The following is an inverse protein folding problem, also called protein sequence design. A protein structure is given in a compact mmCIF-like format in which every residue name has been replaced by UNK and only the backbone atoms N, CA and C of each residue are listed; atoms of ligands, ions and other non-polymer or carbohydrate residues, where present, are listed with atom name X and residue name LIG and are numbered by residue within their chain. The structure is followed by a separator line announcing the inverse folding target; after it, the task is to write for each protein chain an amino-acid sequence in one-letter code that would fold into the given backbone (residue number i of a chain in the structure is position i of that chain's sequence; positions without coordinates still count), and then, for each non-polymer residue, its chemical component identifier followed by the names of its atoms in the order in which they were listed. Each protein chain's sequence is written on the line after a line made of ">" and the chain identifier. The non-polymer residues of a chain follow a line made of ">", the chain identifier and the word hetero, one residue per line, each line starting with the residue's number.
data_IF_402729573539
#
_entry.id   IF_402729573539
#
_cell.length_a   1.000
_cell.length_b   1.000
_cell.length_c   1.000
_cell.angle_alpha   90.00
_cell.angle_beta   90.00
_cell.angle_gamma   90.00
#
_symmetry.space_group_name_H-M   'P 1'
#
loop_
_entity.id
_entity.type
_entity.pdbx_description
1 polymer ?
#
# COMPACT_ATOMS: atom_id res chain seq x y z
N UNK A 1 -26.34 -0.62 15.48
CA UNK A 1 -25.29 -0.94 14.39
C UNK A 1 -25.43 -1.33 13.44
N UNK A 2 -25.58 0.08 12.30
CA UNK A 2 -25.46 -0.53 10.96
C UNK A 2 -24.62 -1.53 10.45
N UNK A 3 -25.32 -2.05 9.80
CA UNK A 3 -24.90 -3.79 8.77
C UNK A 3 -24.35 -3.05 7.16
N UNK A 4 -23.57 -3.66 6.42
CA UNK A 4 -23.49 -3.59 4.95
C UNK A 4 -24.46 -3.37 4.19
N UNK A 5 -25.33 -4.74 4.78
CA UNK A 5 -26.32 -5.23 4.21
C UNK A 5 -27.52 -3.66 4.12
N UNK A 6 -27.68 -3.18 5.08
CA UNK A 6 -28.80 -1.80 5.44
C UNK A 6 -28.43 -0.85 4.66
N UNK A 7 -27.06 -0.33 3.84
CA UNK A 7 -26.64 0.93 3.05
C UNK A 7 -26.83 0.26 1.72
N UNK A 8 -28.08 -0.69 0.92
CA UNK A 8 -28.57 -0.66 -0.15
C UNK A 8 -27.77 -1.22 -1.33
N UNK A 9 -26.72 -2.21 -0.93
CA UNK A 9 -25.56 -2.87 -1.54
C UNK A 9 -26.07 -3.98 -2.47
N UNK A 10 -25.82 -4.27 -3.79
CA UNK A 10 -26.19 -5.26 -4.38
C UNK A 10 -25.49 -6.65 -4.11
N UNK A 11 -26.33 -8.03 -3.85
CA UNK A 11 -25.81 -9.42 -3.60
C UNK A 11 -23.89 -9.77 -3.84
N UNK A 12 -23.88 -9.34 -5.35
CA UNK A 12 -22.50 -9.89 -5.54
C UNK A 12 -21.62 -8.89 -4.76
N UNK A 13 -21.92 -7.62 -4.54
CA UNK A 13 -20.93 -6.83 -3.78
C UNK A 13 -20.62 -7.32 -1.93
N UNK A 14 -22.52 -7.28 -1.54
CA UNK A 14 -22.47 -8.09 -0.35
C UNK A 14 -21.21 -9.60 0.05
N UNK A 15 -21.40 -10.30 -0.96
CA UNK A 15 -20.66 -11.60 -0.96
C UNK A 15 -19.40 -11.05 -1.34
N UNK A 16 -18.54 -10.19 -2.05
CA UNK A 16 -17.31 -9.98 -2.21
C UNK A 16 -16.90 -9.45 -0.82
N UNK A 17 -17.82 -8.50 -0.15
CA UNK A 17 -17.20 -7.72 1.26
C UNK A 17 -16.85 -9.54 2.34
N UNK A 18 -18.31 -10.33 2.66
CA UNK A 18 -17.96 -11.17 3.26
C UNK A 18 -16.53 -12.06 3.26
N UNK A 19 -16.18 -12.20 1.33
CA UNK A 19 -15.45 -12.58 1.30
C UNK A 19 -13.76 -12.46 1.63
N UNK A 20 -13.87 -10.96 2.01
CA UNK A 20 -12.94 -10.08 2.62
C UNK A 20 -12.74 -9.61 4.09
N UNK A 21 -13.60 -10.64 4.42
CA UNK A 21 -13.96 -10.09 6.09
C UNK A 21 -14.42 -8.78 6.16
N UNK A 22 -14.61 -8.08 5.78
CA UNK A 22 -15.95 -7.26 6.47
C UNK A 22 -17.02 -7.78 6.99
N UNK A 23 -17.02 -6.60 8.44
CA UNK A 23 -18.19 -7.31 9.16
C UNK A 23 -19.19 -6.24 9.42
N UNK A 24 -18.54 -5.12 9.74
CA UNK A 24 -19.38 -3.66 9.86
C UNK A 24 -18.79 -2.46 9.42
N UNK A 25 -19.40 -2.03 8.63
CA UNK A 25 -18.74 -0.75 7.58
C UNK A 25 -17.97 0.32 9.06
N UNK A 26 -17.39 1.00 8.72
CA UNK A 26 -16.63 2.17 9.21
C UNK A 26 -17.10 3.48 9.24
N UNK A 27 -16.90 4.31 10.16
CA UNK A 27 -17.63 5.83 10.16
C UNK A 27 -17.81 6.40 8.63
N UNK A 28 -16.76 6.13 8.21
CA UNK A 28 -16.73 7.04 7.05
C UNK A 28 -17.24 6.37 5.66
N UNK A 29 -17.26 5.00 5.78
CA UNK A 29 -18.39 4.59 5.19
C UNK A 29 -19.56 4.23 5.13
N UNK A 30 -20.20 4.38 6.59
CA UNK A 30 -21.63 4.57 6.82
C UNK A 30 -22.15 5.42 6.18
N UNK A 31 -21.04 7.01 6.28
CA UNK A 31 -21.57 8.24 5.88
C UNK A 31 -21.46 8.73 4.16
N UNK A 32 -20.65 8.00 3.64
CA UNK A 32 -20.10 8.48 2.71
C UNK A 32 -20.87 7.24 1.37
N UNK A 33 -21.04 6.00 1.69
CA UNK A 33 -21.47 4.94 1.15
C UNK A 33 -22.95 5.44 0.11
N UNK A 34 -24.00 5.53 0.99
CA UNK A 34 -24.61 5.78 0.58
C UNK A 34 -25.15 7.46 -0.32
N UNK A 35 -24.71 8.69 0.12
CA UNK A 35 -25.01 9.78 -0.89
C UNK A 35 -24.07 9.13 -2.19
N UNK A 36 -22.57 8.66 -2.29
CA UNK A 36 -22.48 8.25 -3.14
C UNK A 36 -23.17 6.96 -4.11
N UNK A 37 -24.34 6.18 -3.68
CA UNK A 37 -25.06 5.67 -4.28
C UNK A 37 -26.02 6.23 -4.92
N UNK A 38 -26.43 6.90 -4.05
CA UNK A 38 -27.17 8.22 -4.99
C UNK A 38 -26.57 8.98 -5.99
N UNK A 39 -25.31 8.81 -6.36
CA UNK A 39 -24.83 9.83 -7.51
C UNK A 39 -24.61 10.98 -6.74
N UNK A 40 -24.31 11.16 -6.27
CA UNK A 40 -23.83 12.41 -4.88
C UNK A 40 -22.12 13.05 -5.10
N UNK A 41 -21.34 13.87 -5.26
CA UNK A 41 -20.50 14.23 -4.99
C UNK A 41 -20.09 14.45 -3.36
N UNK A 42 -18.53 14.05 -3.75
CA UNK A 42 -18.73 14.05 -1.84
C UNK A 42 -17.38 14.73 -2.06
N UNK A 43 -17.10 15.29 -0.59
CA UNK A 43 -15.43 15.71 0.03
C UNK A 43 -15.54 14.72 1.47
N UNK A 44 -14.64 13.70 1.25
CA UNK A 44 -14.46 12.59 2.45
C UNK A 44 -13.00 13.12 3.22
N UNK A 45 -13.10 14.07 4.65
CA UNK A 45 -12.15 14.27 4.96
C UNK A 45 -11.81 13.27 6.55
N UNK A 46 -10.95 12.26 6.42
CA UNK A 46 -10.47 11.23 7.06
C UNK A 46 -9.07 11.04 6.90
N UNK A 47 -8.70 10.51 8.03
CA UNK A 47 -7.23 9.81 7.96
C UNK A 47 -6.90 8.38 7.28
N UNK A 48 -5.73 8.29 7.15
CA UNK A 48 -5.08 6.97 6.11
C UNK A 48 -5.93 5.71 7.46
N UNK A 49 -5.89 5.06 6.85
CA UNK A 49 -6.17 3.68 7.34
C UNK A 49 -7.85 3.87 8.61
N UNK A 50 -8.74 4.46 8.29
CA UNK A 50 -10.15 4.65 8.17
C UNK A 50 -11.28 4.22 7.87
N UNK A 51 -10.72 3.36 6.70
CA UNK A 51 -11.70 2.94 5.19
C UNK A 51 -11.89 3.29 4.30
N UNK A 52 -11.14 4.72 4.05
CA UNK A 52 -11.39 5.33 3.12
C UNK A 52 -11.76 4.78 1.15
N UNK A 53 -10.78 3.80 1.54
CA UNK A 53 -10.69 2.95 0.10
C UNK A 53 -12.28 2.20 -0.36
N UNK A 54 -12.50 1.42 0.71
CA UNK A 54 -14.21 0.83 0.54
C UNK A 54 -15.09 2.25 0.83
N UNK A 55 -14.89 3.32 1.34
CA UNK A 55 -15.69 4.22 1.48
C UNK A 55 -16.47 5.04 -0.18
N UNK A 56 -15.18 4.97 -1.17
CA UNK A 56 -15.30 5.17 -2.80
C UNK A 56 -15.70 4.19 -3.26
N UNK A 57 -14.53 2.95 -2.74
CA UNK A 57 -14.17 1.96 -3.68
C UNK A 57 -15.72 0.86 -3.80
N UNK A 58 -16.37 0.44 -3.08
CA UNK A 58 -17.64 -0.30 -2.64
C UNK A 58 -18.98 0.67 -3.82
N UNK A 59 -19.33 1.81 -3.38
CA UNK A 59 -20.17 2.55 -4.50
C UNK A 59 -19.77 2.35 -6.42
N UNK A 60 -18.28 2.49 -5.96
CA UNK A 60 -17.77 2.86 -7.65
C UNK A 60 -17.78 1.26 -8.14
N UNK A 61 -18.21 0.13 -7.58
CA UNK A 61 -18.32 -1.36 -7.78
C UNK A 61 -19.78 -1.53 -8.40
N UNK A 62 -20.61 -1.00 -7.37
CA UNK A 62 -22.02 -0.91 -7.21
C UNK A 62 -22.42 -0.09 -9.19
N UNK A 63 -21.91 1.18 -9.40
CA UNK A 63 -22.05 1.48 -10.53
C UNK A 63 -21.35 1.43 -11.76
N UNK A 64 -20.48 0.66 -11.46
CA UNK A 64 -19.49 0.01 -13.44
C UNK A 64 -20.46 -1.22 -13.96
N UNK A 65 -21.17 -0.91 -15.32
CA UNK A 65 -21.50 -2.10 -15.89
C UNK A 65 -20.18 -2.97 -16.54
N UNK A 66 -20.31 -4.07 -16.40
CA UNK A 66 -19.20 -5.24 -17.03
C UNK A 66 -19.50 -5.51 -18.13
N UNK A 67 -20.45 -5.15 -18.65
CA UNK A 67 -21.23 -4.83 -20.09
C UNK A 67 -20.33 -4.26 -21.00
N UNK A 68 -20.23 -2.93 -20.57
CA UNK A 68 -19.76 -1.76 -21.47
C UNK A 68 -18.21 -1.98 -21.31
N UNK A 69 -17.92 -2.21 -22.00
CA UNK A 69 -16.08 -2.53 -22.06
C UNK A 69 -15.55 -1.19 -22.35
N UNK A 70 -15.71 -0.18 -21.83
CA UNK A 70 -14.87 1.35 -21.84
C UNK A 70 -14.99 1.36 -20.53
N UNK A 71 -13.84 2.59 -20.33
CA UNK A 71 -12.98 3.28 -19.25
C UNK A 71 -14.80 3.99 -18.28
N UNK A 72 -15.29 3.34 -17.68
CA UNK A 72 -16.61 4.11 -16.49
C UNK A 72 -15.81 5.36 -15.85
N UNK A 73 -14.48 4.65 -14.96
CA UNK A 73 -14.31 4.99 -13.91
C UNK A 73 -12.92 5.32 -13.20
N UNK A 74 -12.32 6.23 -12.99
CA UNK A 74 -10.94 6.50 -13.15
C UNK A 74 -10.69 7.14 -11.51
N UNK A 75 -9.56 5.92 -11.15
CA UNK A 75 -9.14 6.72 -9.52
C UNK A 75 -7.50 7.16 -9.43
N UNK A 76 -7.62 7.98 -9.24
CA UNK A 76 -6.38 9.04 -9.20
C UNK A 76 -5.82 8.64 -7.53
N UNK A 77 -4.48 8.27 -7.69
CA UNK A 77 -3.63 8.49 -6.32
C UNK A 77 -2.43 8.84 -6.96
N UNK A 78 -1.64 9.73 -5.31
CA UNK A 78 -0.45 10.46 -5.38
C UNK A 78 0.56 9.18 -6.02
N UNK A 79 0.70 8.01 -5.25
CA UNK A 79 1.95 7.30 -5.42
C UNK A 79 1.50 5.56 -6.16
N UNK A 80 2.43 5.12 -6.73
CA UNK A 80 2.20 3.94 -7.33
C UNK A 80 2.07 2.44 -6.57
N UNK A 81 2.59 2.77 -4.76
CA UNK A 81 1.94 1.86 -3.64
C UNK A 81 0.57 2.20 -3.46
N UNK A 82 0.33 3.07 -3.20
CA UNK A 82 -1.41 3.89 -2.89
C UNK A 82 -2.27 3.00 -4.09
N UNK A 83 -1.68 3.44 -5.76
CA UNK A 83 -2.13 2.62 -7.08
C UNK A 83 -2.40 1.37 -6.47
N UNK A 84 -1.35 0.15 -6.32
CA UNK A 84 -1.60 -0.76 -6.32
C UNK A 84 -2.50 -1.51 -5.00
N UNK A 85 -2.16 -0.61 -4.21
CA UNK A 85 -3.28 -1.50 -2.81
C UNK A 85 -4.48 -1.09 -3.45
N UNK A 86 -5.19 -0.01 -3.88
CA UNK A 86 -6.33 0.64 -4.48
C UNK A 86 -7.06 -0.40 -5.50
N UNK A 87 -5.96 -0.75 -6.37
CA UNK A 87 -6.33 -1.90 -7.38
C UNK A 87 -7.25 -2.88 -6.38
N UNK A 88 -6.19 -3.32 -6.28
CA UNK A 88 -5.62 -4.84 -5.28
C UNK A 88 -7.55 -4.76 -4.81
N UNK A 89 -7.70 -3.45 -3.74
CA UNK A 89 -8.99 -3.60 -3.40
C UNK A 89 -10.06 -3.73 -3.90
N UNK A 90 -9.91 -2.85 -5.07
CA UNK A 90 -11.19 -2.68 -5.93
C UNK A 90 -11.30 -4.30 -6.52
N UNK A 91 -10.41 -5.15 -7.15
CA UNK A 91 -10.26 -5.83 -7.85
C UNK A 91 -11.29 -7.17 -6.81
N UNK A 92 -10.97 -7.30 -5.29
CA UNK A 92 -11.56 -7.97 -4.40
C UNK A 92 -13.08 -7.44 -4.26
N UNK A 93 -13.58 -5.92 -4.27
CA UNK A 93 -14.44 -5.55 -4.32
C UNK A 93 -15.86 -5.94 -6.07
N UNK A 94 -15.01 -5.97 -6.56
CA UNK A 94 -15.95 -6.39 -7.78
C UNK A 94 -15.59 -8.23 -8.09
N UNK A 95 -15.11 -8.43 -7.81
CA UNK A 95 -14.23 -10.11 -7.90
C UNK A 95 -15.67 -10.69 -8.46
N UNK A 96 -16.95 -10.63 -7.87
CA UNK A 96 -18.33 -11.08 -8.30
C UNK A 96 -19.12 -10.62 -9.50
N UNK A 97 -18.46 -9.38 -9.71
CA UNK A 97 -19.43 -8.56 -10.79
C UNK A 97 -18.28 -9.30 -12.30
N UNK A 98 -17.58 -9.56 -12.36
CA UNK A 98 -16.45 -9.28 -13.50
C UNK A 98 -16.09 -8.01 -14.32
N UNK A 99 -15.60 -7.55 -12.83
CA UNK A 99 -15.16 -5.78 -13.02
C UNK A 99 -13.65 -5.79 -13.37
N UNK A 100 -13.09 -5.09 -14.30
CA UNK A 100 -11.82 -5.15 -14.93
C UNK A 100 -11.40 -4.22 -14.20
N UNK A 101 -10.26 -4.10 -13.33
CA UNK A 101 -9.29 -2.75 -13.00
C UNK A 101 -7.88 -3.21 -13.58
N UNK A 102 -7.70 -2.21 -14.06
CA UNK A 102 -6.22 -1.98 -14.91
C UNK A 102 -5.34 -0.96 -13.88
N UNK A 103 -4.80 -0.74 -13.16
CA UNK A 103 -3.76 -0.04 -12.90
C UNK A 103 -2.52 0.28 -13.58
N UNK A 104 -2.35 1.73 -13.88
CA UNK A 104 -1.27 2.78 -14.64
C UNK A 104 -0.89 3.45 -13.52
N UNK A 105 0.77 3.42 -13.90
CA UNK A 105 1.78 3.58 -12.62
C UNK A 105 2.94 4.27 -13.48
N UNK A 106 3.56 4.73 -13.24
CA UNK A 106 5.28 5.43 -13.50
C UNK A 106 6.15 3.87 -13.02
N UNK A 107 6.96 3.81 -13.42
CA UNK A 107 8.31 2.73 -13.12
C UNK A 107 7.99 1.39 -13.96
N UNK A 108 6.94 1.56 -14.48
CA UNK A 108 6.11 -0.18 -15.14
C UNK A 108 6.51 -0.08 -16.69
N UNK A 109 6.52 -1.09 -17.62
CA UNK A 109 6.37 -0.89 -18.78
C UNK A 109 5.21 -0.52 -19.68
N UNK A 110 4.92 0.83 -20.42
CA UNK A 110 3.92 1.31 -20.78
C UNK A 110 2.80 0.72 -21.55
N UNK A 111 4.21 -0.42 -22.42
CA UNK A 111 3.24 -1.07 -23.37
C UNK A 111 2.59 -2.08 -22.79
N UNK A 112 2.22 -2.62 -21.59
CA UNK A 112 1.85 -3.49 -20.94
C UNK A 112 0.69 -3.05 -20.51
N UNK A 113 0.82 -1.37 -20.09
CA UNK A 113 -0.20 -0.88 -19.30
C UNK A 113 -1.46 -0.62 -20.62
N UNK A 114 -0.75 -0.34 -22.08
CA UNK A 114 -1.37 -0.33 -23.07
C UNK A 114 -2.35 -1.20 -23.27
N UNK A 115 -1.48 -2.20 -23.31
CA UNK A 115 -2.50 -3.58 -23.93
C UNK A 115 -3.51 -3.96 -22.82
N UNK A 116 -3.37 -3.51 -21.66
CA UNK A 116 -4.36 -4.05 -20.55
C UNK A 116 -5.71 -2.98 -20.89
N UNK A 117 -6.09 -2.13 -21.26
CA UNK A 117 -6.39 -0.50 -21.46
C UNK A 117 -7.03 -1.02 -22.84
N UNK A 118 -6.72 -1.26 -24.06
CA UNK A 118 -6.79 -2.15 -25.02
C UNK A 118 -7.90 -3.05 -25.24
N UNK A 119 -7.92 -4.31 -24.10
CA UNK A 119 -8.49 -5.21 -23.97
C UNK A 119 -9.60 -5.19 -22.85
N UNK A 120 -10.00 -4.01 -22.54
CA UNK A 120 -10.88 -2.80 -21.76
C UNK A 120 -11.03 -3.33 -20.44
N UNK A 121 -10.89 -1.83 -20.04
CA UNK A 121 -10.68 -1.86 -18.28
C UNK A 121 -11.85 -0.54 -18.05
N UNK A 122 -12.65 -1.77 -17.58
CA UNK A 122 -14.06 -0.71 -16.39
C UNK A 122 -13.53 0.22 -16.26
N UNK A 123 -12.62 0.09 -14.79
CA UNK A 123 -12.03 1.04 -13.75
C UNK A 123 -10.67 0.83 -14.27
N UNK A 124 -9.85 2.43 -14.03
CA UNK A 124 -8.65 2.39 -14.48
C UNK A 124 -8.33 3.13 -12.81
N UNK A 125 -7.57 2.98 -12.20
CA UNK A 125 -6.55 2.97 -11.27
C UNK A 125 -5.20 3.69 -11.32
N UNK A 126 -4.82 4.92 -11.23
CA UNK A 126 -3.42 5.46 -11.73
C UNK A 126 -2.81 6.81 -11.08
N UNK A 127 -1.59 6.44 -10.91
CA UNK A 127 -0.81 8.02 -10.79
C UNK A 127 -0.90 9.08 -11.61
N UNK A 128 -1.20 10.24 -11.39
CA UNK A 128 -1.24 11.29 -12.15
C UNK A 128 -0.51 11.41 -13.07
N UNK A 129 1.04 11.52 -13.09
CA UNK A 129 1.44 11.30 -14.29
C UNK A 129 1.71 10.52 -14.81
N UNK A 130 1.20 8.77 -14.59
CA UNK A 130 0.79 8.06 -15.69
C UNK A 130 -0.20 8.28 -16.88
N UNK A 131 -1.22 8.62 -16.04
CA UNK A 131 -2.74 9.22 -16.38
C UNK A 131 -2.41 9.78 -17.55
N UNK A 132 -1.28 10.73 -17.48
CA UNK A 132 -1.28 12.31 -18.24
C UNK A 132 -0.56 11.81 -19.60
N UNK A 133 0.22 11.19 -19.59
CA UNK A 133 1.38 10.45 -20.33
C UNK A 133 -0.07 9.12 -21.30
N UNK A 134 -0.60 8.50 -20.76
CA UNK A 134 -1.87 8.02 -21.17
C UNK A 134 -2.64 8.63 -22.14
N UNK A 135 -3.05 9.67 -21.32
CA UNK A 135 -3.75 10.37 -22.08
C UNK A 135 -3.30 11.13 -23.16
N UNK A 136 -2.71 11.77 -23.02
CA UNK A 136 -1.59 12.63 -24.15
C UNK A 136 -1.38 11.42 -25.26
N UNK A 137 -1.08 10.18 -25.37
CA UNK A 137 -0.95 9.39 -26.76
C UNK A 137 -2.48 8.66 -26.59
N UNK A 138 -3.50 9.39 -26.13
CA UNK A 138 -4.62 8.90 -26.74
C UNK A 138 -4.91 7.34 -26.50
N UNK A 139 -3.92 6.42 -25.54
CA UNK A 139 -3.99 5.31 -25.22
C UNK A 139 -4.94 4.61 -24.33
N UNK A 140 -5.52 6.14 -23.29
CA UNK A 140 -6.33 5.96 -22.69
C UNK A 140 -7.66 6.99 -22.93
N UNK A 141 -8.93 7.05 -22.96
CA UNK A 141 -10.00 7.99 -23.40
C UNK A 141 -11.30 7.87 -21.83
N UNK A 142 -10.98 8.89 -21.71
CA UNK A 142 -12.52 8.85 -20.76
C UNK A 142 -13.73 9.71 -20.80
N UNK A 143 -13.69 9.76 -21.94
CA UNK A 143 -15.48 9.86 -22.67
C UNK A 143 -16.52 9.54 -22.37
N UNK A 144 -16.52 7.96 -21.72
CA UNK A 144 -17.41 7.06 -21.10
C UNK A 144 -16.75 7.28 -19.56
N UNK A 145 -16.13 7.93 -18.75
CA UNK A 145 -15.71 7.90 -17.58
C UNK A 145 -16.59 8.42 -16.26
N UNK A 146 -18.19 8.38 -15.89
CA UNK A 146 -18.43 9.27 -14.89
C UNK A 146 -18.24 8.92 -13.57
N UNK A 147 -17.57 8.22 -13.50
CA UNK A 147 -16.86 8.11 -11.75
C UNK A 147 -15.37 8.80 -11.45
N UNK A 148 -15.36 9.71 -10.75
CA UNK A 148 -13.87 9.89 -10.87
C UNK A 148 -13.62 9.88 -9.19
N UNK A 149 -12.60 9.54 -8.79
CA UNK A 149 -11.67 9.39 -7.14
C UNK A 149 -10.86 10.13 -6.95
N UNK A 150 -10.34 10.99 -6.71
CA UNK A 150 -9.57 11.54 -5.79
C UNK A 150 -8.94 10.89 -4.83
N UNK A 151 -8.16 10.15 -4.18
CA UNK A 151 -7.27 9.60 -3.26
C UNK A 151 -6.49 10.31 -2.32
N UNK A 152 -6.21 10.57 -1.60
CA UNK A 152 -5.47 11.32 -0.88
C UNK A 152 -4.72 12.61 -1.47
N UNK A 153 -5.37 13.71 -2.08
CA UNK A 153 -6.00 15.03 -2.53
C UNK A 153 -4.68 15.88 -1.97
N UNK A 154 -4.62 16.16 -0.95
CA UNK A 154 -3.87 16.64 0.10
C UNK A 154 -1.87 16.60 -0.43
N UNK A 155 -1.75 14.62 -0.64
CA UNK A 155 -0.61 14.42 -1.09
C UNK A 155 -0.39 14.57 -2.54
N UNK A 156 -1.11 14.40 -3.47
CA UNK A 156 -0.93 15.01 -4.80
C UNK A 156 -0.55 16.63 -4.63
N UNK A 157 -1.75 17.08 -4.03
CA UNK A 157 -0.87 18.76 -3.73
C UNK A 157 0.98 18.92 -3.35
N UNK A 158 0.74 18.41 -2.24
CA UNK A 158 2.24 18.01 -1.87
C UNK A 158 3.28 17.80 -3.18
N UNK A 159 2.74 17.15 -3.71
CA UNK A 159 3.94 16.22 -5.08
C UNK A 159 4.29 17.61 -5.95
N UNK A 160 2.92 18.28 -6.00
CA UNK A 160 2.75 19.41 -7.07
C UNK A 160 2.11 18.90 -8.36
N UNK A 161 1.00 17.83 -8.48
CA UNK A 161 0.30 17.31 -9.42
C UNK A 161 -1.35 18.07 -9.36
N UNK A 162 -1.58 19.19 -8.51
CA UNK A 162 -2.61 19.59 -8.77
C UNK A 162 -2.77 20.36 -10.45
N UNK A 163 -2.14 20.93 -11.14
CA UNK A 163 -2.40 21.42 -12.12
C UNK A 163 -2.84 19.69 -13.46
N UNK A 164 -2.19 18.87 -13.16
CA UNK A 164 -2.08 17.59 -13.82
C UNK A 164 -3.20 17.10 -13.48
N UNK A 165 -3.90 16.98 -11.91
CA UNK A 165 -4.97 16.90 -11.76
C UNK A 165 -6.34 17.28 -12.31
N UNK A 166 -6.24 18.68 -12.21
CA UNK A 166 -6.86 19.73 -13.09
C UNK A 166 -6.88 19.18 -14.39
N UNK A 167 -6.25 18.77 -15.04
CA UNK A 167 -6.44 18.52 -16.89
C UNK A 167 -6.95 17.09 -17.06
N UNK A 168 -6.76 16.38 -16.43
CA UNK A 168 -7.34 15.17 -16.08
C UNK A 168 -8.94 15.34 -15.66
N UNK A 169 -9.43 15.98 -14.79
CA UNK A 169 -10.98 16.22 -14.70
C UNK A 169 -11.32 16.86 -15.81
N UNK A 170 -10.52 17.80 -16.13
CA UNK A 170 -11.20 18.43 -17.71
C UNK A 170 -11.33 17.32 -18.75
N UNK A 171 -10.52 16.60 -18.82
CA UNK A 171 -10.87 15.52 -19.85
C UNK A 171 -12.13 14.26 -19.59
N UNK A 172 -12.03 14.63 -18.54
CA UNK A 172 -13.44 13.58 -18.12
C UNK A 172 -15.09 14.44 -18.46
N UNK A 173 -15.75 13.25 -18.76
CA UNK A 173 -17.16 14.69 -18.93
C UNK A 173 -17.93 15.20 -17.46
N UNK A 174 -18.41 16.53 -18.31
CA UNK A 174 -18.95 17.64 -17.02
C UNK A 174 -20.09 16.98 -16.10
N UNK A 175 -20.69 15.85 -16.53
CA UNK A 175 -21.82 15.24 -15.87
C UNK A 175 -21.64 13.99 -15.25
N UNK A 176 -19.70 13.72 -14.79
CA UNK A 176 -19.64 12.69 -13.62
C UNK A 176 -19.66 12.96 -12.42
N UNK A 177 -19.70 11.60 -11.68
CA UNK A 177 -19.82 12.25 -10.73
C UNK A 177 -18.42 12.36 -9.72
N UNK A 178 -18.26 12.89 -9.09
CA UNK A 178 -16.67 12.99 -8.73
C UNK A 178 -16.80 13.00 -6.68
N UNK A 179 -14.99 12.07 -6.11
CA UNK A 179 -15.53 11.41 -5.01
C UNK A 179 -13.82 12.07 -4.56
N UNK A 180 -13.75 13.45 -3.72
CA UNK A 180 -12.43 13.70 -3.47
C UNK A 180 -12.31 13.33 -1.92
N UNK A 181 -11.30 12.48 -1.79
CA UNK A 181 -11.02 12.29 0.05
C UNK A 181 -9.55 12.71 0.48
N UNK A 182 -9.42 12.98 1.43
CA UNK A 182 -8.32 13.51 1.62
C UNK A 182 -8.34 13.48 3.00
N UNK A 183 -7.02 13.77 4.11
CA UNK A 183 -6.91 13.88 5.25
C UNK A 183 -7.04 15.26 5.63
N UNK A 184 -6.26 15.73 4.96
CA UNK A 184 -6.34 17.68 5.20
C UNK A 184 -7.22 18.43 4.06
N UNK A 185 -7.67 19.66 4.24
CA UNK A 185 -8.37 20.46 3.59
C UNK A 185 -7.71 21.53 3.06
N UNK A 186 -6.44 22.13 2.78
CA UNK A 186 -5.97 23.35 2.56
C UNK A 186 -6.68 23.86 1.45
N UNK A 187 -6.19 25.16 1.25
CA UNK A 187 -6.97 26.01 0.34
C UNK A 187 -6.71 25.68 -0.92
N UNK A 188 -5.47 25.34 -1.60
CA UNK A 188 -5.30 24.90 -3.02
C UNK A 188 -6.80 23.82 -3.01
N UNK A 189 -7.01 22.65 -2.06
CA UNK A 189 -7.41 21.47 -2.30
C UNK A 189 -9.50 22.18 -2.13
N UNK A 190 -9.07 22.79 -1.46
CA UNK A 190 -10.77 23.54 -1.50
C UNK A 190 -10.93 24.00 -2.69
N UNK A 191 -10.92 24.87 -3.38
CA UNK A 191 -10.27 25.39 -4.84
C UNK A 191 -10.72 24.47 -5.71
N UNK A 192 -9.88 23.16 -5.14
CA UNK A 192 -10.26 22.39 -6.68
C UNK A 192 -11.61 21.77 -6.29
N UNK A 193 -12.33 21.30 -5.43
CA UNK A 193 -13.20 21.01 -4.81
C UNK A 193 -14.43 21.86 -5.34
N UNK A 194 -14.25 23.21 -4.92
CA UNK A 194 -15.39 23.59 -5.45
C UNK A 194 -15.55 24.09 -6.97
N UNK A 195 -14.33 24.23 -7.66
CA UNK A 195 -14.32 23.98 -8.94
C UNK A 195 -14.64 23.03 -9.87
N UNK A 196 -14.50 21.49 -9.09
CA UNK A 196 -14.98 20.76 -9.63
C UNK A 196 -15.79 19.46 -9.62
N UNK A 197 -16.14 19.76 -8.41
CA UNK A 197 -17.37 18.94 -7.84
C UNK A 197 -18.71 20.10 -7.57
N UNK A 198 -20.00 19.24 -8.20
CA UNK A 198 -20.85 19.24 -8.18
C UNK A 198 -21.61 19.30 -6.68
N UNK A 199 -22.29 20.41 -5.76
CA UNK A 199 -23.45 20.34 -4.37
C UNK A 199 -22.30 19.19 -3.82
N UNK A 200 -20.97 18.96 -3.26
CA UNK A 200 -20.80 17.53 -2.79
C UNK A 200 -21.22 17.91 -1.37
N UNK A 201 -21.95 16.76 -0.73
CA UNK A 201 -21.61 16.11 0.40
C UNK A 201 -20.55 16.22 1.49
N UNK A 202 -20.24 16.94 2.60
CA UNK A 202 -19.63 17.04 3.37
C UNK A 202 -19.15 15.57 4.24
N UNK A 203 -18.36 14.99 3.91
CA UNK A 203 -18.29 13.88 5.01
C UNK A 203 -17.31 14.24 5.93
N UNK A 204 -17.01 14.63 7.09
CA UNK A 204 -16.27 14.36 8.09
C UNK A 204 -16.21 13.76 9.48
N UNK A 205 -15.27 12.50 8.86
CA UNK A 205 -15.19 11.81 10.32
C UNK A 205 -13.94 12.42 11.11
N UNK A 206 -14.25 12.90 12.01
CA UNK A 206 -13.44 13.39 13.26
C UNK A 206 -12.34 12.58 13.13
N UNK A 207 -11.12 12.64 13.51
CA UNK A 207 -10.05 12.07 13.81
C UNK A 207 -10.70 11.93 15.28
N UNK A 208 -11.17 10.52 15.45
CA UNK A 208 -10.90 9.81 16.52
C UNK A 208 -9.12 9.87 16.95
N UNK A 209 -8.77 10.72 18.20
CA UNK A 209 -7.52 10.89 18.24
C UNK A 209 -6.81 9.25 18.38
N UNK A 210 -6.74 8.37 17.81
CA UNK A 210 -6.48 6.77 17.80
C UNK A 210 -5.37 6.87 17.52
N UNK A 211 -5.15 8.11 16.51
CA UNK A 211 -3.37 7.60 16.07
C UNK A 211 -2.52 8.55 16.89
N UNK A 212 -3.05 9.62 17.83
CA UNK A 212 -2.32 10.33 18.48
C UNK A 212 -2.31 9.70 20.29
N UNK A 213 -3.54 9.25 20.22
CA UNK A 213 -3.87 8.78 21.90
C UNK A 213 -3.38 6.85 21.90
N UNK A 214 -3.05 6.61 20.22
CA UNK A 214 -1.96 4.92 20.39
C UNK A 214 -1.01 5.09 20.43
N UNK A 215 -0.10 6.30 19.88
CA UNK A 215 1.13 6.48 19.55
C UNK A 215 1.69 7.17 20.87
N UNK A 216 2.66 6.72 21.70
CA UNK A 216 3.30 7.43 22.63
C UNK A 216 4.51 8.51 22.16
N UNK A 217 4.13 9.56 22.50
CA UNK A 217 5.15 10.59 21.54
C UNK A 217 6.12 11.38 22.76
N UNK A 218 7.61 11.25 22.05
CA UNK A 218 8.53 11.73 22.61
C UNK A 218 9.31 12.81 21.60
N UNK A 219 10.08 13.71 22.53
CA UNK A 219 11.37 14.29 21.79
C UNK A 219 12.81 13.95 22.25
N UNK A 220 13.39 14.50 21.68
CA UNK A 220 15.21 14.33 22.55
C UNK A 220 15.41 15.63 21.54
N UNK A 221 16.07 16.44 23.06
CA UNK A 221 16.85 17.68 22.60
C UNK A 221 18.02 17.15 22.04
N UNK A 222 18.53 17.83 20.60
CA UNK A 222 20.11 16.93 20.34
C UNK A 222 20.81 18.16 19.37
N UNK A 223 22.29 17.90 19.45
CA UNK A 223 23.10 18.91 18.67
C UNK A 223 23.01 18.35 17.20
N UNK A 224 23.04 19.38 16.35
CA UNK A 224 23.18 18.61 14.67
C UNK A 224 24.46 17.20 14.77
N UNK A 225 25.59 17.72 15.02
CA UNK A 225 26.52 16.37 15.12
C UNK A 225 26.54 15.43 15.88
N UNK A 226 25.52 15.33 17.16
CA UNK A 226 25.36 13.79 17.79
C UNK A 226 23.60 13.26 17.01
N UNK A 227 22.87 13.69 16.61
CA UNK A 227 21.41 12.63 16.09
C UNK A 227 21.73 11.57 15.76
N UNK A 228 23.08 11.34 14.74
CA UNK A 228 23.52 9.64 14.14
C UNK A 228 23.66 8.90 15.27
N UNK A 229 24.67 9.34 16.70
CA UNK A 229 24.81 8.34 17.30
C UNK A 229 23.79 8.02 18.56
N UNK A 230 22.78 9.58 19.29
CA UNK A 230 21.78 9.61 19.53
C UNK A 230 20.37 8.23 19.03
N UNK A 231 20.59 8.81 17.65
CA UNK A 231 19.80 7.82 17.02
C UNK A 231 19.98 6.04 17.14
N UNK A 232 21.12 5.40 17.03
CA UNK A 232 21.89 4.40 17.12
C UNK A 232 21.78 4.23 18.72
N UNK A 233 21.83 4.84 19.79
CA UNK A 233 21.41 4.64 21.28
C UNK A 233 20.05 4.05 21.43
N UNK A 234 18.91 5.14 20.83
CA UNK A 234 17.85 4.85 20.81
C UNK A 234 17.18 3.77 19.99
N UNK A 235 17.73 3.21 18.52
CA UNK A 235 17.38 2.06 18.36
C UNK A 235 17.81 1.06 19.14
N UNK A 236 19.43 0.68 19.28
CA UNK A 236 19.70 -0.27 21.02
C UNK A 236 18.46 -0.33 21.83
N UNK A 237 18.38 0.88 22.40
CA UNK A 237 17.46 0.69 23.87
C UNK A 237 16.01 0.36 23.38
N UNK A 238 15.77 0.84 22.74
CA UNK A 238 14.21 0.39 22.31
C UNK A 238 13.94 -0.90 21.38
N UNK A 239 14.47 -1.34 21.13
CA UNK A 239 15.29 -2.13 20.13
C UNK A 239 13.54 -2.61 18.99
N UNK A 240 13.29 -1.44 18.37
CA UNK A 240 12.06 -1.98 17.82
C UNK A 240 11.99 -3.01 16.90
N UNK A 241 11.26 -3.69 16.44
CA UNK A 241 10.42 -5.27 15.42
C UNK A 241 10.81 -4.00 14.43
N UNK A 242 10.26 -3.32 13.96
CA UNK A 242 10.29 -2.71 12.53
C UNK A 242 10.35 -0.73 12.98
N UNK A 243 11.26 0.26 12.52
CA UNK A 243 11.52 1.29 12.60
C UNK A 243 11.47 1.96 11.22
N UNK A 244 10.69 2.79 11.38
CA UNK A 244 10.59 4.26 10.00
C UNK A 244 11.36 5.48 10.25
N UNK A 245 12.67 5.77 9.94
CA UNK A 245 13.59 6.92 10.39
C UNK A 245 13.09 7.86 9.24
N UNK A 246 12.42 8.98 9.44
CA UNK A 246 12.31 10.29 8.81
C UNK A 246 13.57 11.30 8.79
N UNK A 247 14.25 11.67 7.70
CA UNK A 247 15.11 12.11 6.90
C UNK A 247 14.65 13.34 5.86
N UNK A 248 15.25 14.14 6.29
CA UNK A 248 14.69 15.29 4.87
C UNK A 248 14.80 15.25 3.64
N UNK A 249 16.12 15.21 3.47
CA UNK A 249 16.74 14.84 1.88
C UNK A 249 17.27 13.71 1.79
N UNK A 250 17.42 13.22 0.47
CA UNK A 250 17.82 12.15 -0.15
C UNK A 250 19.41 11.51 0.00
N UNK A 251 20.05 13.00 -0.15
CA UNK A 251 21.74 12.92 0.72
C UNK A 251 21.80 12.52 2.15
N UNK A 252 20.73 13.07 2.96
CA UNK A 252 20.89 12.77 4.75
C UNK A 252 20.27 11.52 4.42
N UNK A 253 19.38 10.48 3.87
CA UNK A 253 19.25 9.52 3.94
C UNK A 253 20.66 8.53 3.57
N UNK A 254 20.83 8.52 2.71
CA UNK A 254 22.22 7.61 2.30
C UNK A 254 22.85 8.08 3.30
N UNK A 255 23.56 9.43 3.76
CA UNK A 255 24.55 9.40 4.96
C UNK A 255 24.33 8.40 5.91
N UNK A 256 23.02 8.52 6.49
CA UNK A 256 22.66 8.22 7.60
C UNK A 256 22.58 6.58 7.31
N UNK A 257 22.46 6.12 6.64
CA UNK A 257 21.98 4.88 6.16
C UNK A 257 23.53 4.28 5.99
N UNK A 258 24.53 4.97 5.53
CA UNK A 258 25.98 4.30 5.83
C UNK A 258 26.30 4.30 7.16
N UNK A 259 26.11 5.63 8.16
CA UNK A 259 26.95 5.36 9.39
C UNK A 259 26.24 4.63 10.37
N UNK A 260 24.78 4.28 9.92
CA UNK A 260 23.95 2.92 10.93
C UNK A 260 24.66 1.22 10.20
N UNK A 261 24.67 1.39 8.96
CA UNK A 261 25.50 0.30 8.84
C UNK A 261 26.83 -0.06 9.16
N UNK A 262 27.93 0.97 9.03
CA UNK A 262 29.14 1.05 9.82
C UNK A 262 29.21 0.62 11.01
N UNK A 263 27.89 0.51 11.87
CA UNK A 263 27.93 0.43 13.27
C UNK A 263 27.75 -0.73 13.37
N UNK A 264 26.98 -1.95 12.16
CA UNK A 264 26.45 -2.93 12.25
C UNK A 264 24.82 -2.79 12.61
N UNK A 265 24.43 -2.22 12.24
CA UNK A 265 22.59 -2.00 11.79
C UNK A 265 22.29 -2.83 10.52
N UNK A 266 21.16 -3.56 10.83
CA UNK A 266 20.71 -4.14 9.50
C UNK A 266 19.35 -2.74 8.95
N UNK A 267 20.02 -1.84 8.07
CA UNK A 267 19.33 -0.53 7.82
C UNK A 267 19.23 -0.72 6.06
N UNK A 268 18.31 0.00 5.93
CA UNK A 268 17.75 0.31 4.16
C UNK A 268 17.52 1.37 4.05
N UNK A 269 17.51 2.26 2.75
CA UNK A 269 17.62 3.39 2.36
C UNK A 269 16.47 3.64 1.65
N UNK A 270 15.62 4.10 2.11
CA UNK A 270 14.28 4.74 0.87
C UNK A 270 14.18 5.94 0.41
N UNK A 271 14.32 6.51 -0.98
CA UNK A 271 14.27 8.06 -1.76
C UNK A 271 14.16 7.57 -2.88
N UNK A 272 13.70 9.13 -3.58
CA UNK A 272 13.00 9.07 -4.83
C UNK A 272 14.37 8.56 -5.97
N UNK A 273 15.80 9.10 -5.44
CA UNK A 273 16.77 8.63 -6.34
C UNK A 273 16.85 6.78 -6.75
N UNK A 274 16.37 6.01 -5.89
CA UNK A 274 16.44 4.47 -6.42
C UNK A 274 15.93 4.35 -7.18
N UNK A 275 16.40 3.07 -8.09
CA UNK A 275 15.50 2.47 -9.10
C UNK A 275 14.27 1.70 -8.53
N UNK A 276 12.99 1.83 -9.72
CA UNK A 276 12.27 1.37 -9.44
C UNK A 276 12.38 -0.15 -8.53
N UNK A 277 13.07 -1.25 -9.18
CA UNK A 277 13.40 -2.33 -8.68
C UNK A 277 13.86 -2.42 -7.66
N UNK A 278 14.63 -1.48 -7.02
CA UNK A 278 15.81 -1.19 -5.40
C UNK A 278 14.61 -0.65 -4.80
N UNK A 279 13.36 -0.26 -5.21
CA UNK A 279 12.25 0.17 -4.12
C UNK A 279 12.05 -0.81 -3.66
N UNK A 280 11.44 -1.97 -4.61
CA UNK A 280 10.24 -2.90 -4.54
C UNK A 280 11.24 -3.79 -4.14
N UNK A 281 12.43 -4.01 -3.90
CA UNK A 281 13.46 -4.62 -3.09
C UNK A 281 13.44 -4.34 -1.47
N UNK A 282 13.89 -3.02 -1.23
CA UNK A 282 14.05 -2.43 -0.35
C UNK A 282 12.53 -2.97 0.89
N UNK A 283 11.19 -2.54 -0.26
CA UNK A 283 9.96 -2.81 0.29
C UNK A 283 9.96 -4.15 0.66
N UNK A 284 9.82 -5.15 0.23
CA UNK A 284 10.18 -6.48 0.43
C UNK A 284 10.34 -7.14 1.19
N UNK A 285 11.96 -6.50 1.41
CA UNK A 285 12.69 -6.84 2.63
C UNK A 285 12.36 -6.39 4.26
N UNK A 286 11.72 -5.56 4.01
CA UNK A 286 11.14 -4.13 4.98
C UNK A 286 9.67 -5.07 5.49
N UNK A 287 8.90 -5.33 4.51
CA UNK A 287 7.48 -5.59 5.04
C UNK A 287 7.89 -7.28 5.75
N UNK A 288 8.28 -7.87 4.81
CA UNK A 288 8.88 -9.12 5.20
C UNK A 288 9.58 -9.28 6.61
N UNK A 289 10.72 -8.13 7.04
CA UNK A 289 10.92 -8.27 8.53
C UNK A 289 12.07 -8.74 8.69
N UNK A 290 12.73 -8.90 7.35
CA UNK A 290 14.09 -8.83 7.26
C UNK A 290 14.79 -7.69 7.73
N UNK A 291 14.55 -6.54 7.59
CA UNK A 291 15.07 -5.42 7.40
C UNK A 291 14.39 -4.62 9.12
N UNK A 292 15.23 -4.64 10.39
CA UNK A 292 14.24 -3.57 10.88
C UNK A 292 14.25 -2.16 10.94
N UNK A 293 14.92 -1.79 10.50
CA UNK A 293 15.05 -0.25 10.62
C UNK A 293 15.11 0.21 8.46
N UNK A 294 14.03 1.18 8.42
CA UNK A 294 13.95 2.07 7.15
C UNK A 294 14.53 3.24 7.59
N UNK A 295 15.13 4.09 6.47
CA UNK A 295 15.24 5.18 6.57
C UNK A 295 14.96 5.76 5.39
N UNK A 296 14.00 6.93 5.66
CA UNK A 296 13.13 6.83 4.10
C UNK A 296 12.80 8.60 4.18
N UNK A 297 12.92 9.31 2.98
CA UNK A 297 12.13 10.41 2.80
C UNK A 297 10.82 10.17 3.09
N UNK A 298 9.92 11.38 3.62
CA UNK A 298 8.61 11.71 3.18
C UNK A 298 8.14 11.12 1.79
N UNK A 299 8.45 11.85 1.00
CA UNK A 299 8.17 11.57 -0.25
C UNK A 299 7.97 10.01 -0.77
N UNK A 300 9.60 9.28 -0.42
CA UNK A 300 9.44 7.96 -0.69
C UNK A 300 8.60 6.99 0.38
N UNK A 301 8.29 7.37 1.53
CA UNK A 301 7.23 6.50 2.69
C UNK A 301 5.78 6.66 2.70
N UNK A 302 5.41 7.50 1.79
CA UNK A 302 4.21 7.68 1.69
C UNK A 302 3.68 6.98 1.05
N UNK A 303 2.20 6.53 1.08
CA UNK A 303 1.63 5.39 0.48
C UNK A 303 2.07 4.20 1.54
N UNK A 304 2.81 3.79 1.99
CA UNK A 304 3.70 2.47 2.49
C UNK A 304 2.22 2.19 3.91
N UNK A 305 1.50 1.22 3.04
CA UNK A 305 0.72 0.36 4.20
C UNK A 305 2.04 -0.21 5.01
N UNK A 306 2.08 -0.84 5.95
CA UNK A 306 3.11 -1.34 6.69
C UNK A 306 2.40 -1.67 8.31
N UNK A 307 1.62 -2.33 8.43
CA UNK A 307 0.95 -2.81 9.62
C UNK A 307 1.82 -2.94 10.64
N UNK A 308 3.39 -3.32 10.60
CA UNK A 308 4.42 -3.88 11.36
C UNK A 308 5.29 -3.19 11.87
N UNK A 309 4.56 -1.68 11.43
CA UNK A 309 5.59 -0.41 12.34
C UNK A 309 5.47 -0.65 13.70
N UNK A 310 6.23 -0.43 14.57
CA UNK A 310 6.34 0.14 16.03
C UNK A 310 6.45 1.31 16.45
N UNK A 311 8.02 1.75 15.72
CA UNK A 311 8.83 2.73 16.32
C UNK A 311 8.90 4.01 14.91
N UNK A 312 8.12 4.80 15.04
CA UNK A 312 8.42 5.77 13.68
C UNK A 312 9.51 7.06 15.12
N UNK A 313 10.73 7.26 14.05
CA UNK A 313 11.89 8.64 14.35
C UNK A 313 11.74 9.90 13.22
N UNK A 314 11.55 10.57 13.47
CA UNK A 314 11.49 12.10 12.86
C UNK A 314 13.04 12.38 13.37
N UNK A 315 13.90 11.77 12.84
CA UNK A 315 15.40 12.13 12.54
C UNK A 315 15.53 13.70 12.23
N UNK A 316 14.61 14.33 11.46
CA UNK A 316 14.43 15.72 11.39
C UNK A 316 13.23 15.97 11.92
N UNK A 317 12.98 17.59 11.91
CA UNK A 317 11.50 18.06 12.69
C UNK A 317 10.79 18.45 11.23
N UNK A 318 9.18 17.74 11.36
CA UNK A 318 8.58 17.78 9.93
C UNK A 318 8.50 19.11 9.26
N UNK A 319 8.18 19.56 8.05
CA UNK A 319 8.11 21.00 7.81
C UNK A 319 6.37 21.55 8.44
N UNK A 320 5.60 20.62 8.57
CA UNK A 320 4.24 21.02 8.98
C UNK A 320 4.00 20.28 10.10
N UNK A 321 3.16 20.60 11.01
CA UNK A 321 2.18 19.56 11.68
C UNK A 321 1.52 18.36 11.06
N UNK A 322 1.18 18.58 9.73
CA UNK A 322 0.05 17.38 8.99
C UNK A 322 0.94 16.24 8.51
N UNK A 323 2.45 16.66 8.02
CA UNK A 323 3.47 15.73 7.92
C UNK A 323 3.95 15.20 9.12
N UNK A 324 3.97 15.91 10.29
CA UNK A 324 3.83 15.21 11.42
C UNK A 324 3.22 13.93 11.78
N UNK A 325 1.58 14.74 11.89
CA UNK A 325 0.73 12.97 11.60
C UNK A 325 0.70 12.28 11.21
N UNK A 326 0.91 12.87 9.98
CA UNK A 326 1.30 11.38 8.65
C UNK A 326 2.32 10.47 8.93
N UNK A 327 3.27 10.74 9.32
CA UNK A 327 4.25 10.14 9.79
C UNK A 327 4.47 9.58 11.11
N UNK A 328 3.98 9.94 12.05
CA UNK A 328 3.15 9.16 13.26
C UNK A 328 2.23 7.89 13.05
N UNK A 329 1.25 8.22 11.38
CA UNK A 329 0.48 7.30 11.71
C UNK A 329 0.93 6.07 10.92
N UNK A 330 2.34 6.17 10.41
CA UNK A 330 2.88 4.49 10.48
C UNK A 330 2.53 3.64 11.04
N UNK A 331 2.83 4.05 12.69
CA UNK A 331 2.77 2.71 13.88
C UNK A 331 1.50 3.37 14.24
N UNK A 332 1.06 2.43 15.65
CA UNK A 332 -0.16 2.64 15.92
C UNK A 332 -1.33 2.16 15.33
N UNK A 333 -1.52 1.14 14.74
CA UNK A 333 -2.55 0.71 13.58
C UNK A 333 -3.31 -0.16 14.25
N UNK A 334 -4.43 -0.55 13.91
CA UNK A 334 -5.23 -1.27 14.13
C UNK A 334 -4.99 -1.72 15.70
N UNK A 335 -5.77 -1.22 16.56
CA UNK A 335 -5.26 -1.50 18.26
C UNK A 335 -4.47 -1.71 18.28
N UNK A 336 -3.03 -1.51 18.03
CA UNK A 336 -1.62 -1.77 18.66
C UNK A 336 -1.00 -0.18 19.15
N UNK A 337 -0.26 -0.17 20.17
CA UNK A 337 0.46 0.54 20.76
C UNK A 337 1.37 0.92 19.58
N UNK A 338 1.96 2.44 19.30
CA UNK A 338 3.46 2.60 18.67
C UNK A 338 3.98 3.43 19.43
N UNK A 339 5.17 4.12 18.99
CA UNK A 339 6.47 5.69 19.49
C UNK A 339 6.68 5.72 18.13
N UNK A 340 6.71 7.22 19.05
CA UNK A 340 7.20 8.35 17.68
C UNK A 340 8.40 8.73 18.66
N UNK A 341 9.58 8.80 18.71
CA UNK A 341 10.39 9.83 18.60
C UNK A 341 11.55 10.97 17.61
N UNK A 342 10.86 12.08 18.05
CA UNK A 342 11.60 13.06 17.62
C UNK A 342 12.66 13.96 17.91
N UNK A 343 13.83 13.93 16.99
CA UNK A 343 14.70 14.65 17.21
C UNK A 343 14.95 16.46 17.04
N UNK A 344 15.29 17.02 18.21
CA UNK A 344 15.08 18.52 18.10
C UNK A 344 16.08 19.50 17.99
N UNK A 345 16.38 20.37 17.34
CA UNK A 345 17.91 21.24 17.45
C UNK A 345 17.26 21.78 18.28
N UNK A 346 17.85 23.00 18.68
CA UNK A 346 17.85 24.14 19.57
C UNK A 346 16.86 25.12 18.46
N UNK A 347 17.47 25.02 17.16
CA UNK A 347 16.83 26.06 16.32
C UNK A 347 15.84 25.80 15.99
N UNK A 348 15.03 24.59 16.47
CA UNK A 348 13.59 23.90 16.41
C UNK A 348 12.83 24.18 16.84
N UNK A 349 12.93 25.04 17.71
CA UNK A 349 11.76 24.54 18.96
C UNK A 349 10.63 25.18 18.80
N UNK A 350 10.72 26.36 17.31
CA UNK A 350 9.04 26.78 16.86
C UNK A 350 8.85 25.82 16.36
N UNK A 351 9.20 25.23 15.24
CA UNK A 351 8.39 24.11 14.82
C UNK A 351 7.71 23.13 15.70
N UNK A 352 8.54 22.86 16.97
CA UNK A 352 8.08 21.40 18.05
C UNK A 352 6.89 22.25 18.45
N UNK A 353 6.70 23.45 18.34
CA UNK A 353 5.53 24.34 19.58
C UNK A 353 4.13 24.61 18.01
N UNK A 354 4.56 24.18 17.10
CA UNK A 354 3.50 24.78 16.17
C UNK A 354 3.22 23.14 16.08
N UNK A 355 3.64 22.09 16.59
CA UNK A 355 3.21 20.66 15.85
C UNK A 355 2.30 20.45 17.49
N UNK A 356 3.07 20.36 18.66
CA UNK A 356 2.40 20.33 20.03
C UNK A 356 0.87 21.11 20.02
N UNK A 357 1.18 22.43 19.55
CA UNK A 357 -0.43 23.17 19.25
C UNK A 357 -1.38 22.63 18.56
N UNK A 358 -0.71 22.04 17.38
CA UNK A 358 -1.45 21.17 16.64
C UNK A 358 -2.26 19.72 16.85
N UNK A 359 -1.63 19.14 17.53
CA UNK A 359 -1.68 17.73 17.86
C UNK A 359 -2.38 17.77 19.69
N UNK A 360 -2.68 18.78 20.10
CA UNK A 360 -2.83 18.85 21.38
C UNK A 360 -2.72 18.92 22.90
N UNK A 361 -0.79 18.25 22.66
CA UNK A 361 -0.66 17.67 23.69
C UNK A 361 1.02 18.15 23.51
N UNK A 362 1.55 18.16 24.59
CA UNK A 362 3.21 18.59 24.66
C UNK A 362 3.93 17.05 24.41
N UNK A 363 5.23 17.25 23.69
CA UNK A 363 5.75 15.66 23.61
C UNK A 363 6.50 15.87 24.39
N UNK A 364 6.63 13.87 25.22
CA UNK A 364 7.41 13.84 26.29
C UNK A 364 8.80 14.05 26.37
N UNK A 365 9.71 14.44 27.28
CA UNK A 365 11.49 13.87 27.54
C UNK A 365 11.49 12.03 26.99
N UNK A 366 11.63 11.96 26.18
CA UNK A 366 12.60 10.72 25.89
C UNK A 366 13.58 9.82 27.34
N UNK A 367 13.01 9.24 27.79
CA UNK A 367 14.23 8.82 28.57
C UNK A 367 14.33 6.82 28.43
N UNK A 368 15.32 6.64 28.47
CA UNK A 368 15.84 5.11 28.26
C UNK A 368 15.30 4.17 29.61
N UNK A 369 14.57 3.05 28.58
CA UNK A 369 14.17 1.76 29.73
C UNK A 369 12.33 1.99 29.97
N UNK A 370 12.15 2.91 28.87
CA UNK A 370 10.69 2.47 28.50
C UNK A 370 10.30 1.40 27.69
N UNK A 371 10.10 0.06 27.50
CA UNK A 371 9.73 -1.00 26.64
C UNK A 371 8.38 -0.68 26.78
N UNK A 372 7.84 -0.44 25.27
CA UNK A 372 6.42 -0.73 25.10
C UNK A 372 6.23 -2.57 24.96
N UNK A 373 5.83 -3.41 25.79
CA UNK A 373 5.45 -4.25 25.39
C UNK A 373 4.36 -4.38 23.85
N UNK A 374 4.92 -4.77 23.26
CA UNK A 374 4.28 -5.31 22.16
C UNK A 374 2.75 -6.00 22.81
N UNK A 375 1.79 -5.07 22.20
CA UNK A 375 0.22 -5.49 23.02
C UNK A 375 0.09 -7.06 22.47
N UNK A 376 -0.17 -7.97 23.17
CA UNK A 376 -0.28 -9.09 22.17
C UNK A 376 -0.65 -9.65 21.20
N UNK A 377 -0.34 -10.02 20.34
CA UNK A 377 -0.81 -9.66 19.09
C UNK A 377 -2.13 -10.87 19.36
N UNK A 378 -3.57 -10.04 19.36
CA UNK A 378 -4.46 -10.89 19.16
C UNK A 378 -4.70 -10.99 17.95
N UNK A 379 -4.13 -12.63 17.87
CA UNK A 379 -4.09 -13.79 16.69
C UNK A 379 -5.52 -13.08 15.90
N UNK A 380 -5.47 -12.63 14.53
CA UNK A 380 -6.63 -12.44 14.10
C UNK A 380 -6.84 -13.61 13.99
N UNK A 381 -8.52 -13.49 14.11
CA UNK A 381 -9.54 -14.80 14.01
C UNK A 381 -9.04 -15.40 12.57
N UNK A 382 -8.51 -16.79 13.23
CA UNK A 382 -7.95 -17.68 12.59
C UNK A 382 -9.11 -17.97 11.49
N UNK A 383 -8.78 -17.46 10.22
CA UNK A 383 -9.46 -18.02 9.00
C UNK A 383 -10.03 -19.27 9.66
N UNK A 384 -10.95 -19.36 9.81
CA UNK A 384 -11.72 -20.84 9.99
C UNK A 384 -11.40 -21.80 9.51
N UNK A 385 -10.56 -22.77 9.98
CA UNK A 385 -9.69 -23.82 10.25
C UNK A 385 -10.72 -24.62 9.57
N UNK A 386 -10.11 -24.78 7.91
CA UNK A 386 -10.57 -26.17 6.53
C UNK A 386 -9.87 -27.23 7.91
N UNK A 387 -10.76 -28.45 7.71
CA UNK A 387 -10.63 -29.70 8.97
C UNK A 387 -9.19 -29.83 8.37
N UNK A 388 -8.38 -29.82 9.53
CA UNK A 388 -6.80 -30.31 9.77
C UNK A 388 -6.93 -32.45 8.93
N UNK A 389 -6.48 -31.83 8.16
CA UNK A 389 -6.34 -33.37 7.11
C UNK A 389 -5.03 -33.66 7.59
N UNK A 390 -4.79 -34.38 8.52
CA UNK A 390 -3.60 -34.90 9.31
C UNK A 390 -2.22 -35.03 8.07
N UNK A 391 -1.53 -34.17 8.14
CA UNK A 391 -0.21 -34.63 7.51
C UNK A 391 0.58 -35.68 7.63
N UNK A 392 0.57 -36.36 6.81
CA UNK A 392 1.42 -37.24 7.12
C UNK A 392 2.77 -37.29 6.34
N UNK A 393 3.72 -36.61 6.35
CA UNK A 393 5.09 -36.35 5.74
C UNK A 393 5.93 -34.90 6.02
N UNK A 394 6.41 -34.36 7.18
CA UNK A 394 6.77 -33.77 7.85
C UNK A 394 8.96 -33.74 7.62
N UNK A 395 9.63 -33.69 6.50
CA UNK A 395 10.07 -33.11 5.67
C UNK A 395 10.45 -32.01 5.70
N UNK A 396 11.85 -31.71 5.72
CA UNK A 396 12.43 -30.33 4.94
C UNK A 396 12.30 -29.76 3.68
N UNK A 397 11.47 -28.68 3.32
CA UNK A 397 10.80 -28.19 2.33
C UNK A 397 11.94 -27.15 1.31
N UNK A 398 12.38 -27.31 0.05
CA UNK A 398 13.21 -26.83 -0.82
C UNK A 398 12.44 -25.87 -1.69
N UNK A 399 12.70 -24.62 -1.84
CA UNK A 399 11.95 -23.62 -3.22
C UNK A 399 12.46 -23.81 -3.61
N UNK A 400 12.24 -23.96 -5.47
CA UNK A 400 13.06 -24.32 -6.56
C UNK A 400 12.66 -22.44 -7.55
N UNK A 401 13.94 -22.52 -7.84
CA UNK A 401 13.22 -21.11 -8.57
C UNK A 401 13.07 -21.82 -10.52
N UNK A 402 12.28 -21.33 -11.18
CA UNK A 402 12.03 -21.97 -12.46
C UNK A 402 11.91 -20.68 -13.23
N UNK A 403 12.68 -20.32 -14.22
CA UNK A 403 13.33 -19.75 -15.14
C UNK A 403 11.96 -18.59 -16.53
N UNK A 404 10.75 -19.28 -16.32
CA UNK A 404 9.86 -19.03 -17.14
C UNK A 404 8.71 -18.83 -16.31
N UNK A 405 7.56 -17.80 -16.71
CA UNK A 405 6.98 -17.17 -15.72
C UNK A 405 5.46 -16.55 -16.41
N UNK A 406 5.12 -15.72 -16.43
CA UNK A 406 3.21 -15.08 -16.68
C UNK A 406 3.69 -14.82 -18.62
N UNK A 407 4.93 -14.23 -18.38
CA UNK A 407 5.12 -13.67 -19.82
C UNK A 407 5.88 -14.77 -21.03
N UNK A 408 5.68 -16.40 -20.17
CA UNK A 408 6.34 -17.17 -21.09
C UNK A 408 4.78 -17.69 -20.81
N UNK A 409 4.03 -17.76 -20.83
CA UNK A 409 2.35 -18.01 -21.17
C UNK A 409 1.91 -19.22 -19.91
N UNK A 410 3.02 -18.93 -19.10
CA UNK A 410 2.47 -20.07 -17.68
C UNK A 410 1.69 -19.99 -16.93
N UNK A 411 0.74 -21.17 -16.62
CA UNK A 411 0.31 -20.76 -15.20
C UNK A 411 0.32 -21.56 -14.11
N UNK A 412 -0.32 -21.31 -13.16
CA UNK A 412 0.11 -22.33 -11.66
C UNK A 412 0.10 -23.73 -11.90
N UNK A 413 -1.30 -24.08 -12.60
CA UNK A 413 -1.58 -25.51 -12.83
C UNK A 413 -0.75 -25.95 -13.86
N UNK A 414 -0.15 -25.93 -14.86
CA UNK A 414 1.00 -26.05 -15.72
C UNK A 414 1.29 -26.50 -14.90
N UNK A 415 2.79 -25.49 -14.11
CA UNK A 415 3.91 -26.09 -13.39
C UNK A 415 3.64 -27.42 -12.53
N UNK A 416 2.35 -27.43 -11.66
CA UNK A 416 2.00 -28.25 -10.73
C UNK A 416 1.80 -29.93 -12.15
N UNK A 417 1.12 -29.47 -13.05
CA UNK A 417 1.35 -30.93 -13.93
C UNK A 417 2.61 -31.06 -14.47
N UNK A 418 3.28 -30.14 -15.21
CA UNK A 418 4.73 -30.89 -15.28
C UNK A 418 5.42 -31.71 -14.25
N UNK A 419 5.53 -31.08 -12.75
CA UNK A 419 6.19 -31.32 -11.72
C UNK A 419 5.23 -33.00 -11.39
N UNK A 420 4.08 -33.12 -11.49
CA UNK A 420 3.94 -34.42 -11.12
C UNK A 420 3.74 -35.81 -12.43
N UNK A 421 3.42 -34.88 -13.60
CA UNK A 421 3.32 -35.58 -14.44
C UNK A 421 5.09 -36.62 -14.81
N UNK A 422 5.95 -35.41 -15.01
CA UNK A 422 7.55 -35.77 -15.72
C UNK A 422 8.32 -35.56 -14.55
N UNK A 423 8.23 -35.09 -13.51
CA UNK A 423 9.06 -35.20 -12.16
C UNK A 423 8.67 -36.33 -11.30
N UNK A 424 7.01 -37.21 -11.26
CA UNK A 424 6.64 -38.01 -10.36
C UNK A 424 6.58 -37.67 -9.09
N UNK A 425 5.80 -36.51 -8.79
CA UNK A 425 5.61 -35.62 -7.61
C UNK A 425 4.27 -36.05 -7.70
N UNK A 426 4.17 -36.39 -6.18
CA UNK A 426 2.13 -36.38 -5.96
C UNK A 426 1.68 -34.92 -5.90
N UNK A 427 0.97 -34.78 -5.82
CA UNK A 427 0.14 -33.25 -6.26
C UNK A 427 0.13 -32.29 -4.68
N UNK A 428 0.52 -33.18 -4.00
CA UNK A 428 0.12 -32.59 -2.57
C UNK A 428 1.84 -32.38 -1.98
N UNK A 429 3.33 -32.37 -3.11
CA UNK A 429 4.45 -32.71 -3.00
C UNK A 429 4.73 -31.23 -3.08
N UNK A 430 3.81 -30.64 -4.36
CA UNK A 430 3.89 -29.45 -4.79
C UNK A 430 2.99 -28.02 -3.93
N UNK A 431 4.11 -27.39 -3.33
CA UNK A 431 3.49 -26.29 -3.11
C UNK A 431 3.75 -24.82 -2.69
N UNK A 432 3.07 -23.68 -2.66
CA UNK A 432 3.55 -22.98 -2.88
C UNK A 432 4.02 -22.11 -4.02
N UNK A 433 3.18 -22.08 -4.80
CA UNK A 433 3.16 -22.06 -6.74
C UNK A 433 3.33 -20.69 -6.53
N UNK A 434 3.86 -20.18 -7.45
CA UNK A 434 4.06 -18.93 -7.18
C UNK A 434 4.26 -18.36 -8.98
N UNK A 435 3.79 -18.33 -9.78
CA UNK A 435 4.27 -17.74 -11.34
C UNK A 435 3.88 -15.74 -10.90
N UNK A 436 5.51 -15.62 -11.34
CA UNK A 436 5.95 -13.88 -11.71
C UNK A 436 5.85 -13.95 -12.98
N UNK A 437 6.01 -12.90 -13.29
CA UNK A 437 5.89 -12.44 -14.76
C UNK A 437 7.49 -13.10 -15.31
N UNK A 438 8.16 -13.22 -15.12
CA UNK A 438 9.76 -13.66 -15.68
C UNK A 438 9.94 -15.23 -14.94
N UNK A 439 9.71 -15.10 -14.23
CA UNK A 439 9.94 -16.82 -13.31
C UNK A 439 9.16 -17.22 -12.44
N UNK A 440 9.10 -18.41 -11.88
CA UNK A 440 8.10 -18.82 -11.23
C UNK A 440 8.79 -19.50 -9.82
N UNK A 441 7.80 -19.37 -8.94
CA UNK A 441 8.78 -19.87 -7.51
C UNK A 441 7.91 -21.30 -7.13
N UNK A 442 8.08 -22.50 -6.55
CA UNK A 442 7.36 -23.68 -6.27
C UNK A 442 8.32 -24.63 -4.75
N UNK A 443 7.41 -24.91 -3.50
CA UNK A 443 8.48 -25.96 -2.84
C UNK A 443 8.42 -27.34 -3.69
N UNK A 444 9.21 -28.11 -2.94
CA UNK A 444 8.70 -29.62 -2.98
C UNK A 444 9.88 -30.04 -2.03
N UNK A 445 9.52 -30.80 -1.91
CA UNK A 445 10.37 -31.50 -0.40
C UNK A 445 11.63 -32.19 -0.83
N UNK A 446 12.71 -31.69 0.35
CA UNK A 446 13.85 -31.75 0.09
C UNK A 446 15.03 -32.71 -0.38
N UNK A 447 13.70 -33.69 0.08
CA UNK A 447 14.66 -34.93 -0.42
C UNK A 447 14.40 -35.75 -1.88
N UNK A 448 13.34 -34.61 -2.69
CA UNK A 448 13.18 -34.74 -3.81
C UNK A 448 13.24 -33.71 -5.05
N UNK A 449 14.40 -32.70 -4.48
CA UNK A 449 14.41 -31.51 -5.45
C UNK A 449 15.61 -31.67 -6.21
N UNK A 450 16.58 -32.72 -5.99
CA UNK A 450 17.97 -32.27 -6.96
C UNK A 450 16.93 -33.49 -7.65
N UNK A 451 16.29 -34.41 -7.60
CA UNK A 451 15.49 -35.72 -8.43
C UNK A 451 14.80 -34.63 -9.58
N UNK A 452 13.99 -33.87 -8.77
CA UNK A 452 13.09 -32.69 -9.27
C UNK A 452 13.88 -31.79 -10.66
N UNK A 453 14.96 -31.17 -9.97
CA UNK A 453 15.80 -30.43 -10.77
C UNK A 453 15.74 -31.46 -12.81
N UNK A 454 17.01 -32.34 -11.71
CA UNK A 454 17.26 -33.22 -13.06
C UNK A 454 16.49 -33.69 -14.18
N UNK A 455 15.03 -33.79 -13.43
CA UNK A 455 13.97 -34.25 -14.59
C UNK A 455 13.14 -32.74 -15.28
N UNK A 456 13.36 -31.51 -15.13
CA UNK A 456 13.20 -30.85 -15.83
C UNK A 456 13.65 -29.76 -16.01
N UNK A 457 15.18 -30.01 -15.58
CA UNK A 457 16.01 -28.78 -16.00
C UNK A 457 15.89 -28.87 -17.56
N UNK A 458 15.65 -27.93 -18.22
CA UNK A 458 15.71 -27.73 -19.93
C UNK A 458 14.19 -28.57 -20.82
N UNK A 459 13.11 -29.17 -19.83
CA UNK A 459 12.04 -29.45 -20.37
C UNK A 459 10.84 -28.53 -20.79
N UNK A 460 10.17 -28.94 -21.72
CA UNK A 460 9.67 -27.72 -22.43
C UNK A 460 7.97 -27.89 -21.76
N UNK A 461 7.85 -26.62 -21.21
CA UNK A 461 6.12 -26.83 -20.97
C UNK A 461 5.22 -25.48 -21.57
N UNK A 462 4.37 -26.04 -22.41
CA UNK A 462 4.05 -24.98 -23.71
C UNK A 462 5.46 -24.53 -24.66
N UNK A 463 5.43 -22.98 -24.82
CA UNK A 463 6.42 -22.59 -25.46
C UNK A 463 7.31 -22.13 -25.35
N UNK A 464 7.63 -22.27 -23.47
CA UNK A 464 9.03 -22.23 -22.18
C UNK A 464 9.47 -23.07 -22.11
N UNK A 465 11.31 -22.68 -22.35
CA UNK A 465 12.16 -24.10 -21.87
C UNK A 465 11.94 -23.62 -20.25
N UNK A 466 11.99 -24.70 -19.33
CA UNK A 466 12.41 -24.02 -18.00
C UNK A 466 14.21 -24.08 -17.85
N UNK A 467 14.21 -23.47 -17.22
CA UNK A 467 15.81 -23.53 -16.23
C UNK A 467 15.36 -23.85 -14.73
N UNK A 468 15.32 -24.74 -13.77
CA UNK A 468 14.90 -25.21 -12.26
C UNK A 468 16.13 -25.35 -11.57
N UNK A 469 16.48 -24.88 -10.73
CA UNK A 469 17.53 -24.70 -9.51
C UNK A 469 16.98 -24.59 -8.15
N UNK A 470 17.37 -24.65 -7.36
CA UNK A 470 17.09 -24.55 -5.98
C UNK A 470 17.09 -22.87 -5.63
N UNK A 471 16.48 -22.30 -5.04
CA UNK A 471 16.17 -20.71 -4.78
C UNK A 471 17.42 -21.30 -3.56
N UNK A 472 18.46 -19.88 -3.90
CA UNK A 472 19.82 -19.36 -2.94
C UNK A 472 19.07 -18.67 -2.28
N UNK A 473 19.20 -19.51 -0.61
CA UNK A 473 18.78 -18.50 0.82
C UNK A 473 18.75 -17.34 0.95
#
# INVERSE_FOLDING_TARGET
>A
MTSFADLGLSAPILHALEDVGYEQPSPIQEQAIPPLLKGQDIIGQAQTGSGKTAAFGIPLMEYVDPEIRETQALVLTPTRELCIQVTQALRSYGARKNIDVVAVFGGAPIRTQQAQLRSGGHVVVGTVGRVMDLLSRGSLVLHSCRYVVLDEADEMLDLGFIEDVERILSSAPSSRQTALFSATMPPPIRALAERYLYDPVMVKVAAQNLTVDTVEQFRIEVASGDKAEKLAEVLAQERPTQAIVFVRTKIGCDRLGRVLKDRGMNVRVLHGDLSQGQRDGVMLAFKGGRVPVLVATDVAARGLDISTVTHVVNYDVPTSPDVYVHRIGRTGRVGRSGRAVTFVEARQKRELQEIEEHIGMALTEWKPGGHVTPAPVTERPRRHDKPKITRTGEGPWTTLLISAGRADGLEPGDLVHAFTAEAGLEGEAVRDVRVLERFSLLDVPARDAERVITALDGHRVKDARLGVEAARA
#
